data_IF_817774640316
#
_entry.id   IF_817774640316
#
_cell.length_a   1.000
_cell.length_b   1.000
_cell.length_c   1.000
_cell.angle_alpha   90.00
_cell.angle_beta   90.00
_cell.angle_gamma   90.00
#
_symmetry.space_group_name_H-M   'P 1'
#
loop_
_entity.id
_entity.type
_entity.pdbx_description
1 polymer ?
#
# COMPACT_ATOMS: atom_id res chain seq x y z
N UNK A 1 20.46 15.10 -2.33
CA UNK A 1 19.85 15.49 -0.99
C UNK A 1 18.45 14.77 -0.75
N UNK A 2 17.75 14.30 0.40
CA UNK A 2 16.68 13.85 0.55
C UNK A 2 15.79 14.25 0.04
N UNK A 3 14.38 13.71 -0.60
CA UNK A 3 13.46 14.97 -1.04
C UNK A 3 13.02 15.42 0.10
N UNK A 4 12.55 14.53 1.48
CA UNK A 4 11.95 15.15 2.33
C UNK A 4 12.28 16.73 2.63
N UNK A 5 13.70 16.73 2.83
CA UNK A 5 14.32 18.06 3.46
C UNK A 5 14.22 19.11 2.41
N UNK A 6 13.53 19.01 1.38
CA UNK A 6 13.40 20.26 0.15
C UNK A 6 12.29 20.50 0.34
N UNK A 7 11.63 20.01 1.25
CA UNK A 7 9.93 20.83 1.43
C UNK A 7 9.57 21.25 2.80
N UNK A 8 8.58 21.94 2.88
CA UNK A 8 8.63 22.55 3.91
C UNK A 8 6.97 21.73 4.37
N UNK A 9 7.10 21.45 5.76
CA UNK A 9 5.93 20.28 6.23
C UNK A 9 5.36 21.31 7.68
N UNK A 10 3.88 20.97 7.36
CA UNK A 10 3.07 21.61 8.32
C UNK A 10 2.19 20.53 8.66
N UNK A 11 1.74 20.74 10.51
CA UNK A 11 0.65 19.87 10.80
C UNK A 11 -0.93 20.39 10.73
N UNK A 12 -1.63 19.56 10.34
CA UNK A 12 -3.36 19.99 10.24
C UNK A 12 -4.08 18.55 10.87
N UNK A 13 -5.05 19.25 11.79
CA UNK A 13 -6.15 18.46 12.13
C UNK A 13 -6.79 17.79 11.42
N UNK A 14 -7.21 16.30 10.90
CA UNK A 14 -7.78 15.45 9.69
C UNK A 14 -8.95 15.49 10.67
N UNK A 15 -10.66 15.95 10.71
CA UNK A 15 -11.71 15.40 11.48
C UNK A 15 -12.51 14.57 10.09
N UNK A 16 -12.73 13.33 10.28
CA UNK A 16 -13.34 13.06 9.34
C UNK A 16 -14.90 12.04 10.01
N UNK A 17 -16.22 12.44 9.85
CA UNK A 17 -17.84 12.05 10.23
C UNK A 17 -18.10 11.14 8.88
N UNK A 18 -18.81 10.18 9.90
CA UNK A 18 -20.10 9.56 9.16
C UNK A 18 -21.18 10.46 8.36
N UNK A 19 -22.24 9.87 8.25
CA UNK A 19 -23.25 10.24 8.09
C UNK A 19 -24.44 10.82 8.98
N UNK A 20 -23.86 10.14 10.22
CA UNK A 20 -24.70 10.20 11.49
C UNK A 20 -24.25 11.45 12.39
N UNK A 21 -23.00 11.99 11.91
CA UNK A 21 -22.15 12.75 12.77
C UNK A 21 -21.04 12.45 13.47
N UNK A 22 -21.03 10.86 13.66
CA UNK A 22 -19.98 10.00 14.58
C UNK A 22 -18.92 10.65 13.86
N UNK A 23 -17.57 10.54 14.87
CA UNK A 23 -15.91 10.71 14.04
C UNK A 23 -15.34 9.12 13.92
N UNK A 24 -15.22 9.51 12.91
CA UNK A 24 -14.55 7.76 12.04
C UNK A 24 -12.76 7.95 12.55
N UNK A 25 -12.50 9.31 12.29
CA UNK A 25 -11.05 9.89 12.52
C UNK A 25 -11.13 11.02 12.49
N UNK A 26 -10.01 11.50 13.80
CA UNK A 26 -9.56 12.80 14.42
C UNK A 26 -8.22 12.78 15.15
N UNK A 27 -7.04 12.92 13.86
CA UNK A 27 -5.91 12.89 14.41
C UNK A 27 -4.83 14.10 13.59
N UNK A 28 -4.20 14.69 13.95
CA UNK A 28 -3.30 15.15 13.84
C UNK A 28 -1.98 14.80 12.96
N UNK A 29 -2.06 14.92 11.51
CA UNK A 29 -1.50 14.80 9.92
C UNK A 29 -0.46 15.58 10.02
N UNK A 30 0.89 14.99 9.22
CA UNK A 30 2.28 16.13 9.01
C UNK A 30 1.97 15.46 8.13
N UNK A 31 1.98 16.77 6.64
CA UNK A 31 1.80 16.69 5.47
C UNK A 31 2.91 18.46 4.57
N UNK A 32 3.09 17.85 3.35
CA UNK A 32 3.54 19.07 2.51
C UNK A 32 2.62 20.16 2.51
N UNK A 33 3.28 21.52 2.84
CA UNK A 33 2.18 22.70 3.05
C UNK A 33 1.62 22.86 1.48
N UNK A 34 2.26 22.37 0.58
CA UNK A 34 1.75 22.75 -0.57
C UNK A 34 0.42 21.66 -1.05
N UNK A 35 0.27 20.81 -0.29
CA UNK A 35 -1.01 19.51 -0.29
C UNK A 35 -2.01 19.95 0.12
N UNK A 36 -2.92 19.91 -1.42
CA UNK A 36 -4.18 20.71 -0.13
C UNK A 36 -5.01 19.42 0.82
N UNK A 37 -6.04 19.94 1.11
CA UNK A 37 -7.16 19.15 2.43
C UNK A 37 -7.37 17.71 1.74
N UNK A 38 -8.13 18.21 0.65
CA UNK A 38 -8.68 16.84 -0.02
C UNK A 38 -7.44 15.49 -0.29
N UNK A 39 -6.17 15.63 -0.34
CA UNK A 39 -5.16 14.85 -0.72
C UNK A 39 -4.70 14.25 0.82
N UNK A 40 -4.33 15.56 1.64
CA UNK A 40 -3.74 15.38 2.68
C UNK A 40 -5.51 14.30 3.51
N UNK A 41 -6.36 14.33 3.60
CA UNK A 41 -7.52 13.48 3.80
C UNK A 41 -7.95 12.40 3.19
N UNK A 42 -7.67 12.00 1.89
CA UNK A 42 -7.56 10.90 1.25
C UNK A 42 -6.39 9.86 1.67
N UNK A 43 -5.08 10.49 2.11
CA UNK A 43 -3.98 10.11 2.44
C UNK A 43 -4.34 9.26 3.68
N UNK A 44 -4.53 10.07 4.54
CA UNK A 44 -4.88 9.92 5.96
C UNK A 44 -5.87 9.02 6.32
N UNK A 45 -7.26 8.93 5.36
CA UNK A 45 -8.16 8.05 5.14
C UNK A 45 -8.03 6.57 5.12
N UNK A 46 -7.56 6.90 3.51
CA UNK A 46 -7.15 5.55 2.72
C UNK A 46 -6.02 4.87 2.31
N UNK A 47 -4.88 5.21 3.32
CA UNK A 47 -3.60 4.69 3.14
C UNK A 47 -2.69 4.91 4.18
N UNK A 48 -3.01 5.58 5.29
CA UNK A 48 -2.14 5.57 6.46
C UNK A 48 -2.40 4.31 7.38
N UNK A 49 -1.71 3.64 7.53
CA UNK A 49 -2.34 2.24 8.84
C UNK A 49 -2.05 2.79 10.11
N UNK A 50 -3.37 2.03 10.68
CA UNK A 50 -3.67 2.90 12.10
C UNK A 50 -3.09 0.99 12.60
N UNK A 51 -3.19 0.75 13.96
CA UNK A 51 -3.00 -0.17 14.47
C UNK A 51 -1.27 -1.24 14.14
N UNK A 52 -0.38 -0.50 14.10
CA UNK A 52 1.04 -0.65 14.23
C UNK A 52 1.76 -0.79 15.24
N UNK A 53 1.02 -0.83 16.61
CA UNK A 53 1.61 -1.04 17.72
C UNK A 53 2.78 -0.75 18.00
N UNK A 54 4.23 -1.16 17.13
CA UNK A 54 5.39 -0.64 17.79
C UNK A 54 5.66 0.77 16.92
N UNK A 55 4.62 1.52 16.07
CA UNK A 55 5.47 3.02 16.04
C UNK A 55 4.89 3.53 17.46
N UNK A 56 5.36 5.15 17.63
CA UNK A 56 5.21 5.84 18.43
C UNK A 56 3.78 6.37 18.51
N UNK A 57 3.00 6.59 17.35
CA UNK A 57 1.09 6.73 18.27
C UNK A 57 0.20 5.76 17.74
N UNK A 58 1.45 4.56 17.41
CA UNK A 58 0.07 3.19 16.80
C UNK A 58 -0.28 3.34 15.75
N UNK A 59 0.56 3.82 14.77
CA UNK A 59 0.37 4.02 13.30
C UNK A 59 0.86 5.03 12.69
N UNK A 60 1.27 5.09 11.16
CA UNK A 60 1.67 5.81 10.45
C UNK A 60 0.79 7.69 10.71
N UNK A 61 1.47 8.33 10.61
CA UNK A 61 0.81 9.89 10.97
C UNK A 61 1.52 10.90 10.30
N UNK A 62 2.34 10.84 9.11
CA UNK A 62 3.21 11.30 8.29
C UNK A 62 2.62 10.87 7.01
N UNK A 63 2.73 12.03 5.66
CA UNK A 63 2.73 11.64 4.48
C UNK A 63 3.70 10.89 3.84
N UNK A 64 5.00 11.23 4.80
CA UNK A 64 6.59 10.49 4.93
C UNK A 64 6.80 8.93 5.36
N UNK A 65 5.72 8.93 5.95
CA UNK A 65 6.19 7.30 6.43
C UNK A 65 5.11 6.65 5.19
N UNK A 66 4.01 6.72 4.61
CA UNK A 66 3.85 6.31 3.88
C UNK A 66 4.48 5.90 2.24
N UNK A 67 4.48 7.23 2.11
CA UNK A 67 5.83 7.66 0.58
C UNK A 67 7.28 6.31 1.15
N UNK A 68 7.84 6.54 2.33
CA UNK A 68 9.39 5.91 2.89
C UNK A 68 8.36 4.53 2.47
N UNK A 69 7.47 4.19 3.08
CA UNK A 69 7.31 2.31 3.05
C UNK A 69 7.05 1.87 1.70
N UNK A 70 6.78 2.86 0.71
CA UNK A 70 6.18 2.30 -0.56
C UNK A 70 7.27 1.97 -1.53
N UNK A 71 8.26 3.62 -1.67
CA UNK A 71 9.71 3.61 -2.00
C UNK A 71 10.87 2.76 -1.78
N UNK A 72 10.94 2.84 -0.40
CA UNK A 72 12.21 1.97 0.43
C UNK A 72 12.07 0.29 -0.14
N UNK A 73 10.13 0.29 -0.36
CA UNK A 73 10.45 -1.28 -0.26
C UNK A 73 10.67 -1.73 -1.68
N UNK A 74 10.03 -0.96 -2.22
CA UNK A 74 10.36 -1.36 -3.77
C UNK A 74 11.83 -1.81 -4.39
N UNK A 75 12.86 -0.32 -3.88
CA UNK A 75 13.69 0.29 -4.08
C UNK A 75 14.59 -1.39 -3.23
N UNK A 76 14.17 -1.49 -1.75
CA UNK A 76 14.70 -2.92 -1.18
C UNK A 76 14.70 -4.16 -2.15
N UNK A 77 13.37 -4.30 -2.52
CA UNK A 77 13.06 -5.40 -3.53
C UNK A 77 14.15 -5.16 -4.77
N UNK A 78 13.89 -4.59 -5.59
CA UNK A 78 14.76 -4.02 -6.67
C UNK A 78 16.57 -4.72 -6.68
N UNK A 79 17.08 -4.22 -5.32
CA UNK A 79 18.63 -4.50 -4.44
C UNK A 79 18.56 -5.69 -4.28
N UNK A 80 17.47 -6.52 -3.64
CA UNK A 80 17.32 -7.73 -3.56
C UNK A 80 17.54 -8.93 -4.37
N UNK A 81 16.69 -8.63 -5.24
CA UNK A 81 16.52 -9.21 -6.47
C UNK A 81 17.70 -9.30 -7.93
N UNK A 82 18.97 -8.24 -7.35
CA UNK A 82 20.09 -7.65 -8.28
C UNK A 82 19.63 -7.02 -9.59
N UNK A 83 18.61 -5.65 -9.50
CA UNK A 83 18.26 -5.31 -10.43
C UNK A 83 18.96 -4.11 -10.39
N UNK A 84 19.31 -3.44 -8.74
CA UNK A 84 19.99 -2.32 -8.21
C UNK A 84 21.00 -2.50 -7.55
N UNK A 85 22.03 -2.08 -8.22
CA UNK A 85 23.44 -1.34 -6.78
C UNK A 85 22.87 -0.91 -5.64
N UNK A 86 23.58 -0.48 -4.74
CA UNK A 86 23.72 0.54 -4.00
C UNK A 86 23.19 2.01 -4.23
N UNK A 87 23.94 2.32 -5.37
CA UNK A 87 23.52 4.01 -6.15
C UNK A 87 22.28 3.79 -6.39
N UNK A 88 22.11 2.92 -6.98
CA UNK A 88 21.13 2.76 -7.98
C UNK A 88 19.99 2.59 -7.51
N UNK A 89 19.60 1.90 -6.06
CA UNK A 89 18.75 1.82 -5.15
C UNK A 89 18.41 3.58 -4.53
N UNK A 90 19.62 3.97 -4.20
CA UNK A 90 19.23 4.98 -3.40
C UNK A 90 19.01 6.37 -4.05
N UNK A 91 19.41 6.17 -5.92
CA UNK A 91 18.98 7.08 -6.77
C UNK A 91 17.21 7.16 -7.06
N UNK A 92 16.53 5.38 -7.53
CA UNK A 92 15.39 5.31 -7.53
C UNK A 92 14.49 5.24 -6.05
N UNK A 93 15.14 5.64 -4.97
CA UNK A 93 14.47 5.91 -3.81
C UNK A 93 13.84 7.16 -3.72
N UNK A 94 15.31 8.34 -4.30
CA UNK A 94 15.32 9.43 -3.69
C UNK A 94 14.04 10.20 -5.01
N UNK A 95 14.03 9.73 -6.19
CA UNK A 95 13.11 10.10 -7.47
C UNK A 95 12.16 9.32 -6.85
N UNK A 96 11.43 8.36 -6.58
CA UNK A 96 10.08 7.90 -6.13
C UNK A 96 9.81 8.56 -5.16
N UNK A 97 10.34 9.07 -4.17
CA UNK A 97 9.51 9.91 -2.53
C UNK A 97 9.96 11.37 -3.59
N UNK A 98 10.45 11.83 -4.43
CA UNK A 98 10.09 13.24 -4.83
C UNK A 98 9.02 13.49 -5.82
N UNK A 99 8.59 12.49 -6.66
CA UNK A 99 7.54 11.86 -7.85
C UNK A 99 6.44 11.64 -6.90
N UNK A 100 6.39 11.05 -5.62
CA UNK A 100 5.14 10.84 -4.51
C UNK A 100 4.71 12.66 -4.05
N UNK A 101 5.94 12.55 -3.88
CA UNK A 101 5.60 14.26 -2.99
C UNK A 101 5.12 15.27 -3.52
N UNK A 102 5.55 15.35 -5.08
CA UNK A 102 4.62 16.41 -5.80
C UNK A 102 3.72 15.83 -6.94
N UNK A 103 3.17 14.77 -6.12
CA UNK A 103 1.71 14.17 -6.85
C UNK A 103 1.81 14.39 -8.04
N UNK A 104 3.06 14.39 -9.00
CA UNK A 104 3.42 13.63 -10.27
C UNK A 104 3.06 12.49 -11.00
N UNK A 105 3.18 11.65 -9.78
CA UNK A 105 2.80 10.05 -10.01
C UNK A 105 2.06 9.44 -8.93
N UNK A 106 1.40 8.34 -8.87
CA UNK A 106 0.25 7.79 -7.94
C UNK A 106 0.59 5.97 -7.99
N UNK A 107 0.96 5.20 -7.04
CA UNK A 107 0.60 3.63 -7.71
C UNK A 107 -0.62 3.66 -7.33
N UNK A 108 -1.49 2.44 -7.65
CA UNK A 108 -2.76 2.00 -7.93
C UNK A 108 -2.71 1.91 -6.11
N UNK A 109 -4.63 2.39 -5.32
CA UNK A 109 -4.73 1.92 -3.95
C UNK A 109 -3.91 0.44 -3.83
N UNK A 110 -3.77 -0.81 -4.08
CA UNK A 110 -3.21 -2.08 -3.12
C UNK A 110 -1.91 -1.57 -2.24
N UNK A 111 -1.04 -0.87 -3.73
CA UNK A 111 0.29 -0.91 -3.29
C UNK A 111 0.27 0.19 -1.94
N UNK A 112 -0.36 1.00 -2.20
CA UNK A 112 -0.16 2.08 -1.08
C UNK A 112 -1.02 1.32 0.29
N UNK A 113 -2.33 0.45 0.43
CA UNK A 113 -3.18 0.23 1.44
C UNK A 113 -2.07 -1.21 1.91
N UNK A 114 -2.03 -1.67 1.03
CA UNK A 114 -1.34 -3.25 1.54
C UNK A 114 0.11 -3.77 1.39
N UNK A 115 1.00 -2.66 0.78
CA UNK A 115 2.78 -3.58 0.56
C UNK A 115 3.35 -3.37 1.59
N UNK A 116 4.25 -4.02 2.01
CA UNK A 116 5.25 -3.88 2.70
C UNK A 116 4.76 -3.03 4.46
N UNK A 117 3.59 -3.72 4.83
CA UNK A 117 3.48 -3.38 6.29
C UNK A 117 3.84 -4.36 6.65
N UNK A 118 4.60 -5.75 6.70
CA UNK A 118 4.97 -6.68 6.89
C UNK A 118 6.48 -6.94 7.22
N UNK A 119 7.12 -6.05 5.82
CA UNK A 119 8.59 -5.84 6.16
C UNK A 119 9.31 -4.34 6.99
N UNK A 120 8.08 -3.76 6.79
CA UNK A 120 8.98 -2.67 7.38
C UNK A 120 8.56 -2.38 8.60
N UNK A 121 6.85 -2.87 9.00
CA UNK A 121 6.49 -2.87 10.22
C UNK A 121 6.07 -4.01 11.53
N UNK A 122 6.69 -5.16 11.13
CA UNK A 122 6.32 -6.66 10.92
C UNK A 122 5.05 -7.05 11.28
N UNK A 123 3.91 -5.89 10.69
CA UNK A 123 2.71 -6.11 10.36
C UNK A 123 2.11 -7.79 9.79
N UNK A 124 1.63 -8.14 10.55
CA UNK A 124 1.02 -9.39 10.60
C UNK A 124 0.01 -10.06 9.78
N UNK A 125 -1.21 -8.80 10.18
CA UNK A 125 -2.84 -8.87 9.97
C UNK A 125 -3.33 -9.85 10.87
N UNK A 126 -4.38 -10.39 10.36
CA UNK A 126 -5.31 -11.76 11.04
C UNK A 126 -4.49 -12.58 10.51
N UNK A 127 -4.39 -13.61 11.94
CA UNK A 127 -3.88 -14.72 11.54
C UNK A 127 -4.94 -15.87 10.99
N UNK A 128 -6.17 -15.18 10.57
CA UNK A 128 -7.25 -16.40 10.54
C UNK A 128 -7.05 -16.18 8.91
N UNK A 129 -6.83 -15.02 8.32
CA UNK A 129 -6.80 -14.75 6.79
C UNK A 129 -5.55 -14.97 6.27
N UNK A 130 -5.72 -16.68 5.71
CA UNK A 130 -4.95 -17.20 5.13
C UNK A 130 -5.01 -16.65 3.37
N UNK A 131 -3.70 -16.85 2.94
CA UNK A 131 -3.62 -15.86 1.81
C UNK A 131 -2.76 -17.03 0.97
N UNK A 132 -3.24 -17.21 -0.85
CA UNK A 132 -1.61 -17.94 -0.84
C UNK A 132 -1.22 -17.16 -1.84
N UNK A 133 0.37 -17.18 -2.09
CA UNK A 133 1.36 -16.76 -3.09
C UNK A 133 1.56 -17.52 -3.89
N UNK A 134 2.49 -16.88 -5.03
CA UNK A 134 3.42 -17.79 -5.73
C UNK A 134 5.03 -17.23 -5.39
N UNK A 135 5.59 -18.60 -5.32
CA UNK A 135 7.06 -18.66 -4.52
C UNK A 135 8.04 -18.57 -6.60
N UNK A 136 8.36 -17.11 -6.61
CA UNK A 136 9.29 -17.47 -7.27
C UNK A 136 9.13 -17.27 -8.74
N UNK A 137 10.03 -17.67 -9.66
CA UNK A 137 9.78 -17.78 -11.03
C UNK A 137 9.27 -19.16 -11.61
N UNK A 138 9.48 -20.20 -10.29
CA UNK A 138 9.18 -21.81 -10.30
C UNK A 138 7.41 -21.88 -10.27
N UNK A 139 6.64 -21.08 -10.40
CA UNK A 139 5.05 -20.91 -10.06
C UNK A 139 4.36 -21.70 -9.47
N UNK A 140 5.29 -22.00 -7.82
CA UNK A 140 5.33 -22.95 -6.61
C UNK A 140 3.79 -22.04 -5.83
N UNK A 141 3.10 -22.83 -5.97
CA UNK A 141 2.02 -22.52 -5.56
C UNK A 141 2.11 -22.37 -3.58
N UNK A 142 1.79 -21.59 -3.03
CA UNK A 142 2.22 -21.94 -1.21
C UNK A 142 0.84 -20.62 -0.53
N UNK A 143 0.50 -21.54 0.57
CA UNK A 143 -0.25 -20.82 1.59
C UNK A 143 0.85 -19.43 2.58
N UNK A 144 0.70 -18.40 2.25
CA UNK A 144 1.42 -17.54 3.16
C UNK A 144 0.82 -17.62 4.69
N UNK A 145 2.35 -17.23 6.15
CA UNK A 145 2.02 -18.09 7.04
C UNK A 145 1.09 -16.01 7.11
N UNK A 146 1.39 -15.42 6.90
CA UNK A 146 0.70 -14.24 7.73
C UNK A 146 -0.23 -13.48 6.30
N UNK A 147 -1.13 -12.37 7.06
CA UNK A 147 -1.34 -11.99 5.92
C UNK A 147 -0.64 -10.82 4.87
N UNK A 148 0.00 -10.09 5.39
CA UNK A 148 0.53 -9.34 4.79
C UNK A 148 2.13 -9.45 4.27
N UNK A 149 2.12 -10.77 4.35
CA UNK A 149 3.98 -11.46 4.13
C UNK A 149 3.90 -11.00 2.49
N UNK A 150 3.19 -11.63 1.62
CA UNK A 150 3.27 -11.15 -0.08
C UNK A 150 2.25 -10.36 -0.41
N UNK A 151 1.75 -8.80 -0.09
CA UNK A 151 0.44 -8.33 0.26
C UNK A 151 0.12 -7.99 -1.70
N UNK A 152 -1.11 -8.51 -1.98
CA UNK A 152 -1.55 -8.64 -2.80
C UNK A 152 -1.27 -6.41 -3.57
N UNK A 153 -0.57 -6.31 -4.47
CA UNK A 153 -0.66 -4.65 -5.41
C UNK A 153 -1.34 -4.58 -6.69
N UNK A 154 -1.78 -5.07 -7.15
CA UNK A 154 -2.85 -5.14 -8.42
C UNK A 154 -3.95 -4.86 -7.81
N UNK A 155 -4.56 -3.59 -8.63
CA UNK A 155 -5.86 -3.42 -8.61
C UNK A 155 -7.09 -3.79 -9.47
N UNK A 156 -6.41 -4.39 -10.19
CA UNK A 156 -7.25 -5.22 -11.22
C UNK A 156 -7.46 -6.49 -12.00
N UNK A 157 -8.46 -7.48 -11.89
CA UNK A 157 -7.92 -8.85 -12.34
C UNK A 157 -8.90 -9.31 -13.70
N UNK A 158 -8.33 -9.23 -14.49
CA UNK A 158 -8.79 -9.63 -15.95
C UNK A 158 -8.74 -11.34 -16.00
N UNK A 159 -10.15 -12.00 -15.88
CA UNK A 159 -10.66 -13.41 -16.53
C UNK A 159 -11.45 -13.29 -17.62
N UNK A 160 -10.88 -14.27 -18.28
CA UNK A 160 -11.76 -15.12 -19.36
C UNK A 160 -13.11 -15.26 -18.73
N UNK A 161 -13.99 -15.43 -19.07
CA UNK A 161 -15.58 -15.76 -19.11
C UNK A 161 -16.47 -16.24 -20.47
N UNK A 162 -16.77 -17.54 -20.20
CA UNK A 162 -17.46 -18.10 -21.29
C UNK A 162 -18.81 -17.61 -21.73
N UNK A 163 -19.33 -17.41 -22.58
CA UNK A 163 -20.47 -17.30 -22.78
C UNK A 163 -21.32 -18.62 -22.63
N UNK A 164 -21.45 -19.23 -21.63
CA UNK A 164 -21.92 -20.34 -21.11
C UNK A 164 -22.62 -19.91 -19.68
N UNK A 165 -23.56 -20.86 -18.93
CA UNK A 165 -24.29 -20.42 -17.40
C UNK A 165 -24.29 -21.39 -16.82
N UNK A 166 -23.64 -22.58 -17.34
CA UNK A 166 -23.34 -23.84 -16.41
C UNK A 166 -22.30 -24.81 -16.85
N UNK A 167 -22.49 -25.02 -17.83
CA UNK A 167 -21.75 -26.24 -18.23
C UNK A 167 -20.12 -26.15 -18.83
N UNK A 168 -19.69 -25.02 -18.45
CA UNK A 168 -18.31 -24.78 -19.12
C UNK A 168 -17.39 -24.53 -17.91
N UNK A 169 -15.84 -24.92 -18.28
CA UNK A 169 -15.08 -24.88 -17.01
C UNK A 169 -14.80 -23.24 -16.84
N UNK A 170 -15.35 -22.11 -17.18
CA UNK A 170 -15.13 -20.91 -17.34
C UNK A 170 -16.22 -20.24 -17.58
N UNK A 171 -17.92 -21.03 -17.10
CA UNK A 171 -19.01 -20.21 -17.05
C UNK A 171 -19.17 -19.22 -16.16
N UNK A 172 -20.17 -18.29 -16.57
CA UNK A 172 -20.46 -17.43 -15.60
C UNK A 172 -20.28 -17.87 -14.12
N UNK A 173 -21.34 -18.93 -13.72
CA UNK A 173 -21.57 -19.47 -12.52
C UNK A 173 -20.03 -19.75 -11.86
N UNK A 174 -18.89 -20.24 -12.66
CA UNK A 174 -17.99 -20.62 -12.12
C UNK A 174 -16.62 -19.52 -11.84
N UNK A 175 -17.14 -18.31 -12.52
CA UNK A 175 -16.61 -17.19 -12.45
C UNK A 175 -17.36 -16.67 -10.93
N UNK A 176 -18.46 -16.84 -10.49
CA UNK A 176 -18.94 -15.95 -9.60
C UNK A 176 -18.40 -16.54 -8.31
N UNK A 177 -18.17 -18.27 -8.56
CA UNK A 177 -17.55 -19.27 -7.59
C UNK A 177 -16.45 -18.63 -7.08
N UNK A 178 -15.73 -18.49 -8.48
CA UNK A 178 -13.71 -18.14 -7.96
C UNK A 178 -13.43 -16.66 -7.23
N UNK A 179 -14.50 -15.91 -7.38
CA UNK A 179 -14.20 -14.69 -7.13
C UNK A 179 -15.23 -14.12 -5.48
N UNK A 180 -15.85 -15.12 -5.24
CA UNK A 180 -16.56 -14.69 -3.81
C UNK A 180 -15.62 -15.84 -2.56
#
# INVERSE_FOLDING_TARGET
VNPFDEIEWIISRIKIKNINGDILFDQDIEHPVFWDEMAVRTCAEKYMKSDLGNLPHNGERSVKDVIHRVSFSITKRGKDLGYLDEKGSKILYDELCWLLLHQFAAFNSPVFVNWWLYDVYGFKGNSKTKRWAIKNRDAEVYQQQFEYENAQGAACFITEVEDELIDGENGIYDWVNTVM
#
